data_IF_944072500740
#
_entry.id   IF_944072500740
#
_cell.length_a   1.000
_cell.length_b   1.000
_cell.length_c   1.000
_cell.angle_alpha   90.00
_cell.angle_beta   90.00
_cell.angle_gamma   90.00
#
_symmetry.space_group_name_H-M   'P 1'
#
loop_
_entity.id
_entity.type
_entity.pdbx_description
1 polymer ?
#
# COMPACT_ATOMS: atom_id res chain seq x y z
N UNK A 1 0.85 -36.29 -12.31
CA UNK A 1 2.40 -36.74 -11.77
C UNK A 1 2.97 -35.78 -10.70
N UNK A 2 3.73 -36.14 -9.71
CA UNK A 2 4.20 -35.47 -8.94
C UNK A 2 5.91 -35.85 -8.44
N UNK A 3 6.57 -34.96 -8.37
CA UNK A 3 7.81 -35.00 -7.93
C UNK A 3 8.70 -34.52 -6.65
N UNK A 4 8.99 -35.12 -5.54
CA UNK A 4 9.85 -34.58 -4.43
C UNK A 4 11.14 -34.42 -4.66
N UNK A 5 11.16 -33.36 -4.88
CA UNK A 5 13.24 -32.76 -4.68
C UNK A 5 14.15 -33.47 -3.45
N UNK A 6 13.94 -33.38 -2.44
CA UNK A 6 13.64 -34.30 -1.76
C UNK A 6 14.79 -33.05 -0.58
N UNK A 7 16.26 -33.51 -0.15
CA UNK A 7 16.89 -32.28 0.74
C UNK A 7 18.07 -31.99 -0.02
N UNK A 8 17.87 -30.18 -0.32
CA UNK A 8 18.88 -29.61 -0.92
C UNK A 8 18.61 -28.64 -1.37
N UNK A 9 19.47 -27.80 -1.95
CA UNK A 9 18.88 -26.49 -2.59
C UNK A 9 18.58 -27.07 -4.00
N UNK A 10 17.24 -27.37 -4.34
CA UNK A 10 16.48 -28.15 -5.31
C UNK A 10 16.20 -26.74 -6.31
N UNK A 11 16.24 -26.94 -7.52
CA UNK A 11 15.91 -25.60 -8.76
C UNK A 11 14.78 -26.64 -9.35
N UNK A 12 13.83 -25.88 -9.74
CA UNK A 12 12.89 -26.20 -11.22
C UNK A 12 12.87 -25.11 -11.97
N UNK A 13 13.39 -25.57 -13.60
CA UNK A 13 13.27 -24.41 -14.61
C UNK A 13 12.18 -24.76 -15.59
N UNK A 14 11.21 -23.57 -15.39
CA UNK A 14 10.42 -23.74 -16.49
C UNK A 14 9.81 -22.25 -16.99
N UNK A 15 8.39 -22.30 -17.81
CA UNK A 15 8.40 -20.85 -18.29
C UNK A 15 7.14 -20.62 -17.79
N UNK A 16 6.37 -21.15 -16.95
CA UNK A 16 4.83 -20.99 -16.33
C UNK A 16 4.88 -21.74 -15.04
N UNK A 17 5.00 -21.32 -14.02
CA UNK A 17 3.92 -22.30 -12.86
C UNK A 17 3.48 -21.29 -11.61
N UNK A 18 2.78 -22.70 -11.27
CA UNK A 18 1.56 -21.79 -10.50
C UNK A 18 1.72 -22.49 -8.66
N UNK A 19 1.48 -21.83 -7.74
CA UNK A 19 1.64 -22.08 -6.56
C UNK A 19 0.94 -23.24 -6.14
N UNK A 20 0.96 -24.49 -5.29
CA UNK A 20 0.24 -25.02 -4.22
C UNK A 20 -0.38 -24.90 -3.05
N UNK A 21 -1.76 -25.16 -3.11
CA UNK A 21 -2.34 -24.88 -1.84
C UNK A 21 -2.95 -26.69 -2.01
N UNK A 22 -3.43 -26.83 -0.70
CA UNK A 22 -3.83 -27.88 -0.07
C UNK A 22 -4.95 -27.85 0.90
N UNK A 23 -6.15 -28.77 0.47
CA UNK A 23 -7.10 -28.22 1.44
C UNK A 23 -7.24 -29.47 2.26
N UNK A 24 -7.00 -29.33 3.49
CA UNK A 24 -7.52 -30.02 4.96
C UNK A 24 -8.53 -30.15 5.62
N UNK A 25 -9.25 -30.50 6.66
CA UNK A 25 -10.25 -30.78 7.25
C UNK A 25 -10.53 -29.05 8.60
N UNK A 26 -9.51 -28.36 7.91
CA UNK A 26 -9.57 -26.73 8.23
C UNK A 26 -9.61 -25.51 7.20
N UNK A 27 -9.54 -26.03 6.32
CA UNK A 27 -9.20 -24.95 4.93
C UNK A 27 -8.43 -25.64 4.20
N UNK A 28 -7.92 -24.52 3.18
CA UNK A 28 -7.18 -24.57 2.04
C UNK A 28 -5.44 -23.61 2.21
N UNK A 29 -4.67 -23.70 2.46
CA UNK A 29 -3.89 -23.34 2.79
C UNK A 29 -3.03 -24.00 2.05
N UNK A 30 -1.84 -22.53 1.14
CA UNK A 30 -0.66 -22.64 0.67
C UNK A 30 0.24 -23.68 1.34
N UNK A 31 0.97 -24.27 0.33
CA UNK A 31 2.50 -25.01 0.65
C UNK A 31 3.60 -24.61 0.31
N UNK A 32 4.07 -24.05 0.88
CA UNK A 32 5.61 -23.89 1.02
C UNK A 32 6.32 -24.60 0.12
N UNK A 33 7.89 -23.92 -0.29
CA UNK A 33 8.48 -24.64 -1.45
C UNK A 33 8.03 -25.99 -2.23
N UNK A 34 6.14 -25.68 -3.17
CA UNK A 34 5.44 -26.19 -3.82
C UNK A 34 5.35 -25.33 -4.85
N UNK A 35 5.30 -26.08 -6.29
CA UNK A 35 4.67 -25.29 -7.18
C UNK A 35 3.95 -26.51 -7.94
N UNK A 36 3.12 -26.04 -9.23
CA UNK A 36 2.96 -27.08 -10.27
C UNK A 36 3.68 -26.48 -11.50
N UNK A 37 3.71 -27.50 -12.65
CA UNK A 37 4.17 -26.73 -13.67
C UNK A 37 3.64 -27.59 -14.80
N UNK A 38 3.07 -27.63 -16.16
CA UNK A 38 3.15 -28.51 -17.11
C UNK A 38 2.21 -29.89 -16.50
N UNK A 39 1.46 -29.75 -15.65
CA UNK A 39 0.51 -31.06 -14.71
C UNK A 39 1.15 -31.73 -13.90
N UNK A 40 2.46 -31.24 -13.77
CA UNK A 40 3.28 -31.77 -12.29
C UNK A 40 3.53 -31.30 -11.37
N UNK A 41 3.23 -31.74 -9.70
CA UNK A 41 3.44 -30.80 -9.14
C UNK A 41 4.80 -31.22 -8.41
N UNK A 42 5.00 -30.29 -7.78
CA UNK A 42 6.76 -30.66 -7.34
C UNK A 42 7.09 -29.78 -5.90
N UNK A 43 7.58 -30.73 -4.81
CA UNK A 43 7.28 -30.38 -3.39
C UNK A 43 8.98 -30.51 -3.06
N UNK A 44 9.31 -29.62 -2.03
CA UNK A 44 10.36 -29.80 -1.38
C UNK A 44 11.50 -28.56 -3.01
N UNK A 45 10.91 -27.78 -3.41
CA UNK A 45 12.04 -27.05 -4.00
C UNK A 45 12.52 -25.88 -3.28
N UNK A 46 13.38 -25.67 -3.60
CA UNK A 46 13.74 -24.14 -2.70
C UNK A 46 14.35 -23.17 -3.61
N UNK A 47 14.19 -23.08 -5.34
CA UNK A 47 14.87 -22.19 -6.25
C UNK A 47 13.71 -22.63 -7.63
N UNK A 48 13.31 -21.70 -8.13
CA UNK A 48 12.39 -21.88 -9.17
C UNK A 48 12.73 -20.61 -10.15
N UNK A 49 13.32 -20.94 -11.43
CA UNK A 49 13.91 -19.91 -12.34
C UNK A 49 12.79 -20.71 -13.70
N UNK A 50 11.85 -19.44 -14.09
CA UNK A 50 10.88 -18.81 -14.84
C UNK A 50 11.07 -18.33 -16.45
N UNK A 51 12.57 -18.17 -16.59
CA UNK A 51 13.09 -17.74 -18.11
C UNK A 51 12.09 -16.78 -19.20
N UNK A 52 11.74 -15.80 -17.71
CA UNK A 52 10.51 -14.89 -18.36
C UNK A 52 9.56 -15.51 -18.44
N UNK A 53 8.95 -16.64 -17.57
CA UNK A 53 7.74 -16.99 -17.58
C UNK A 53 7.12 -16.16 -16.54
N UNK A 54 5.58 -16.69 -16.98
CA UNK A 54 4.40 -16.64 -15.84
C UNK A 54 4.30 -17.44 -14.26
N UNK A 55 4.28 -16.58 -12.82
CA UNK A 55 4.24 -16.60 -11.78
C UNK A 55 2.61 -16.79 -11.46
N UNK A 56 1.81 -17.25 -11.26
CA UNK A 56 0.75 -17.77 -10.84
C UNK A 56 0.40 -18.32 -9.58
N UNK A 57 -0.11 -17.79 -8.51
CA UNK A 57 -0.26 -17.98 -6.95
C UNK A 57 -1.79 -19.22 -6.67
N UNK A 58 -1.77 -19.63 -5.68
CA UNK A 58 -2.73 -20.76 -5.57
C UNK A 58 -4.15 -20.39 -5.27
N UNK A 59 -4.96 -21.72 -4.91
CA UNK A 59 -6.19 -20.76 -4.63
C UNK A 59 -6.58 -21.03 -2.78
N UNK A 60 -5.60 -20.57 -1.80
CA UNK A 60 -5.01 -20.06 -0.89
C UNK A 60 -4.31 -18.80 -0.68
N UNK A 61 -4.15 -18.22 0.70
CA UNK A 61 -3.53 -17.11 0.85
C UNK A 61 -2.13 -17.63 0.40
N UNK A 62 -1.51 -16.63 -0.27
CA UNK A 62 -0.11 -16.69 -0.70
C UNK A 62 0.90 -15.54 -0.03
N UNK A 63 1.95 -15.89 0.14
CA UNK A 63 3.45 -14.74 0.28
C UNK A 63 4.12 -14.58 -0.24
N UNK A 64 4.22 -13.33 -0.84
CA UNK A 64 4.96 -12.79 -1.99
C UNK A 64 5.99 -12.10 -1.40
N UNK A 65 7.31 -11.72 -1.35
CA UNK A 65 8.01 -11.11 -0.49
C UNK A 65 9.34 -10.42 -2.01
N UNK A 66 9.51 -9.09 -1.48
CA UNK A 66 10.06 -8.52 -2.49
C UNK A 66 11.50 -7.59 -2.16
N UNK A 67 13.00 -7.76 -1.85
CA UNK A 67 13.94 -7.44 -1.29
C UNK A 67 14.80 -7.31 -2.48
N UNK A 68 14.57 -5.48 -2.65
CA UNK A 68 15.57 -5.01 -4.09
C UNK A 68 14.78 -5.64 -5.02
N UNK A 69 15.37 -6.49 -6.17
CA UNK A 69 15.08 -7.28 -7.03
C UNK A 69 15.02 -8.47 -6.99
N UNK A 70 14.66 -9.07 -5.88
CA UNK A 70 14.66 -10.82 -5.64
C UNK A 70 12.98 -10.88 -5.26
N UNK A 71 12.21 -11.72 -5.69
CA UNK A 71 11.24 -12.26 -5.39
C UNK A 71 11.38 -13.71 -4.99
N UNK A 72 10.68 -13.50 -3.73
CA UNK A 72 10.18 -15.00 -3.05
C UNK A 72 8.96 -15.32 -3.03
N UNK A 73 8.28 -16.39 -3.27
CA UNK A 73 7.08 -16.82 -3.31
C UNK A 73 7.10 -18.35 -2.24
N UNK A 74 6.02 -18.25 -1.35
CA UNK A 74 6.26 -19.65 -0.84
C UNK A 74 7.18 -20.29 -0.46
N UNK A 75 8.41 -19.21 0.17
CA UNK A 75 9.69 -19.32 1.01
C UNK A 75 11.02 -20.39 -0.55
N UNK A 76 9.82 -20.17 -1.71
CA UNK A 76 10.92 -20.57 -2.66
C UNK A 76 11.38 -18.99 -3.37
N UNK A 77 12.61 -19.55 -3.77
CA UNK A 77 13.67 -17.98 -4.67
C UNK A 77 13.18 -17.93 -6.20
N UNK A 78 12.48 -17.37 -6.38
CA UNK A 78 12.38 -16.87 -7.74
C UNK A 78 13.18 -16.36 -8.65
N UNK A 79 13.46 -16.25 -9.74
CA UNK A 79 14.49 -15.72 -10.68
C UNK A 79 13.54 -15.61 -11.95
N UNK A 80 13.93 -14.67 -12.31
CA UNK A 80 13.29 -14.74 -14.39
C UNK A 80 12.11 -14.56 -14.39
N UNK A 81 11.23 -14.69 -13.18
CA UNK A 81 9.64 -14.11 -13.49
C UNK A 81 9.36 -12.85 -14.51
N UNK A 82 8.15 -12.78 -15.09
CA UNK A 82 7.87 -12.12 -15.60
C UNK A 82 7.75 -10.55 -14.72
N UNK A 83 7.33 -9.63 -15.61
CA UNK A 83 6.81 -8.45 -14.73
C UNK A 83 6.00 -8.78 -14.21
N UNK A 84 4.36 -9.27 -14.40
CA UNK A 84 3.24 -9.26 -14.03
C UNK A 84 3.02 -11.21 -13.36
N UNK A 85 2.57 -10.56 -12.15
CA UNK A 85 2.29 -11.99 -10.86
C UNK A 85 1.06 -11.22 -10.77
N UNK A 86 0.37 -12.35 -10.75
CA UNK A 86 -0.91 -12.93 -10.15
C UNK A 86 -0.69 -13.65 -9.20
N UNK A 87 -1.23 -12.92 -7.93
CA UNK A 87 -1.26 -13.88 -6.52
C UNK A 87 -2.46 -15.15 -6.45
N UNK A 88 -3.59 -14.93 -7.07
CA UNK A 88 -3.94 -16.01 -7.12
C UNK A 88 -5.65 -15.34 -6.44
N UNK A 89 -6.46 -16.53 -6.08
CA UNK A 89 -7.52 -16.57 -5.06
C UNK A 89 -6.78 -16.74 -3.54
N UNK A 90 -7.51 -15.63 -2.75
CA UNK A 90 -7.29 -15.97 -1.21
C UNK A 90 -6.77 -14.80 -0.79
N UNK A 91 -6.40 -14.89 0.54
CA UNK A 91 -6.33 -13.49 0.96
C UNK A 91 -4.65 -13.31 1.29
N UNK A 92 -4.10 -12.92 0.31
CA UNK A 92 -2.82 -13.31 -0.48
C UNK A 92 -1.70 -11.86 0.38
N UNK A 93 -0.66 -11.90 0.49
CA UNK A 93 0.22 -11.13 1.60
C UNK A 93 1.73 -10.86 0.24
N UNK A 94 1.97 -9.32 -0.02
CA UNK A 94 3.03 -8.56 -0.46
C UNK A 94 4.24 -8.53 0.74
N UNK A 95 4.89 -8.75 0.97
CA UNK A 95 5.73 -7.84 1.78
C UNK A 95 6.88 -7.53 0.72
N UNK A 96 7.18 -5.89 1.06
CA UNK A 96 8.07 -5.33 0.37
C UNK A 96 9.38 -4.27 1.50
N UNK A 97 10.27 -4.74 1.36
CA UNK A 97 11.60 -4.70 2.22
C UNK A 97 12.38 -3.62 1.75
N UNK A 98 12.27 -3.61 0.47
CA UNK A 98 13.25 -2.24 0.00
C UNK A 98 12.06 -1.62 -1.44
N UNK A 99 12.09 -0.25 -1.29
CA UNK A 99 11.48 0.30 -2.58
C UNK A 99 10.07 0.51 -2.29
N UNK A 100 10.14 1.63 -3.00
CA UNK A 100 8.15 2.70 -3.02
C UNK A 100 7.38 1.30 -3.15
N UNK A 101 6.24 1.61 -3.56
CA UNK A 101 5.37 0.88 -4.24
C UNK A 101 4.39 1.86 -4.86
N UNK A 102 3.47 1.38 -5.63
CA UNK A 102 2.52 2.55 -6.69
C UNK A 102 1.16 1.76 -6.97
N UNK A 103 0.17 2.66 -7.07
CA UNK A 103 -1.14 2.13 -7.36
C UNK A 103 -0.99 2.17 -8.68
N UNK A 104 -1.88 1.02 -9.29
CA UNK A 104 -1.98 0.82 -10.40
C UNK A 104 -2.98 1.46 -11.33
N UNK A 105 -4.22 2.07 -10.45
CA UNK A 105 -5.62 2.43 -10.64
C UNK A 105 -6.44 1.09 -10.70
N UNK A 106 -5.94 -0.04 -10.64
CA UNK A 106 -6.82 -1.36 -10.64
C UNK A 106 -6.90 -1.82 -9.22
N UNK A 107 -8.51 -2.10 -8.26
CA UNK A 107 -8.55 -2.68 -7.29
C UNK A 107 -7.51 -4.18 -7.06
N UNK A 108 -6.79 -3.75 -6.52
CA UNK A 108 -5.76 -5.39 -5.92
C UNK A 108 -4.95 -5.37 -6.63
N UNK A 109 -4.56 -4.27 -7.17
CA UNK A 109 -2.84 -4.30 -7.98
C UNK A 109 -2.02 -3.36 -7.59
N UNK A 110 -0.96 -4.16 -7.29
CA UNK A 110 0.42 -2.77 -7.04
C UNK A 110 1.49 -2.85 -7.72
N UNK A 111 2.07 -2.05 -8.06
CA UNK A 111 3.30 -1.89 -8.52
C UNK A 111 4.60 -1.61 -7.74
N UNK A 112 5.61 -3.15 -7.31
CA UNK A 112 7.04 -2.48 -6.27
C UNK A 112 7.96 -3.17 -7.54
N UNK A 113 9.14 -2.39 -7.02
CA UNK A 113 10.55 -2.83 -7.90
C UNK A 113 10.08 -3.02 -9.20
N UNK A 114 10.30 -4.36 -9.86
CA UNK A 114 10.38 -4.59 -11.10
C UNK A 114 9.19 -5.52 -11.72
N UNK A 115 8.04 -5.46 -10.36
CA UNK A 115 6.92 -6.51 -10.71
C UNK A 115 5.75 -5.88 -10.49
N UNK A 116 4.74 -6.10 -11.37
CA UNK A 116 3.12 -5.65 -11.13
C UNK A 116 2.47 -6.46 -10.88
N UNK A 117 1.86 -6.76 -8.97
CA UNK A 117 0.96 -7.74 -8.57
C UNK A 117 -0.29 -7.34 -8.90
N UNK A 118 -1.02 -8.52 -9.48
CA UNK A 118 -2.88 -8.58 -9.31
C UNK A 118 -2.94 -9.67 -8.62
N UNK A 119 -4.13 -9.61 -7.50
CA UNK A 119 -4.81 -10.45 -6.55
C UNK A 119 -3.99 -9.93 -5.47
N UNK A 120 -4.09 -8.69 -4.80
CA UNK A 120 -3.33 -8.93 -3.59
C UNK A 120 -3.97 -8.04 -2.79
N UNK A 121 -4.37 -8.92 -1.55
CA UNK A 121 -5.01 -7.61 -0.77
C UNK A 121 -4.53 -7.31 1.12
N UNK A 122 -3.74 -7.82 0.79
CA UNK A 122 -2.24 -6.94 1.79
C UNK A 122 -0.91 -6.55 1.00
N UNK A 123 -0.75 -5.56 1.55
CA UNK A 123 0.66 -5.21 1.35
C UNK A 123 1.70 -4.86 3.15
N UNK A 124 2.05 -5.20 3.32
CA UNK A 124 3.30 -4.74 4.11
C UNK A 124 4.81 -3.92 3.06
N UNK A 125 4.84 -2.41 3.61
CA UNK A 125 5.83 -2.14 3.10
C UNK A 125 6.91 -1.45 3.72
N UNK A 126 7.01 -2.67 5.22
CA UNK A 126 8.38 -2.30 5.92
C UNK A 126 8.99 -0.61 6.16
N UNK A 127 8.01 0.48 6.35
CA UNK A 127 8.13 1.86 6.45
C UNK A 127 8.77 2.70 4.85
N UNK A 128 8.36 1.78 3.59
CA UNK A 128 8.97 2.75 2.53
C UNK A 128 7.39 3.44 1.82
N UNK A 129 7.48 4.06 0.87
CA UNK A 129 6.52 4.55 0.32
C UNK A 129 5.49 4.35 -0.28
N UNK A 130 4.30 4.83 -0.14
CA UNK A 130 3.38 4.39 -1.10
C UNK A 130 2.74 5.41 -2.16
N UNK A 131 2.92 5.45 -3.51
CA UNK A 131 2.67 6.41 -4.28
C UNK A 131 1.46 6.29 -5.08
N UNK A 132 0.35 7.51 -5.03
CA UNK A 132 -1.00 7.12 -5.56
C UNK A 132 -1.03 7.10 -7.34
N UNK A 133 -2.33 7.14 -8.10
CA UNK A 133 -2.01 7.37 -9.67
C UNK A 133 -2.33 8.78 -9.65
N UNK A 134 -2.27 9.04 -11.08
CA UNK A 134 -2.62 10.55 -11.65
C UNK A 134 -4.13 10.39 -11.72
N UNK A 135 -5.03 9.60 -10.98
CA UNK A 135 -6.30 10.09 -10.58
C UNK A 135 -6.40 9.96 -9.34
N UNK A 136 -7.74 10.52 -9.33
CA UNK A 136 -8.66 10.56 -7.36
C UNK A 136 -8.41 9.46 -6.90
N UNK A 137 -7.44 9.06 -5.99
CA UNK A 137 -7.15 8.00 -4.90
C UNK A 137 -7.83 8.22 -3.55
N UNK A 138 -8.19 7.72 -2.86
CA UNK A 138 -8.91 7.29 -1.56
C UNK A 138 -7.97 6.13 -0.76
N UNK A 139 -7.51 7.29 0.37
CA UNK A 139 -6.90 6.80 1.61
C UNK A 139 -7.80 6.60 2.65
N UNK A 140 -7.84 5.41 3.14
CA UNK A 140 -8.81 5.12 3.99
C UNK A 140 -7.78 5.09 5.42
N UNK A 141 -6.98 5.54 6.18
CA UNK A 141 -6.48 5.48 7.35
C UNK A 141 -7.27 4.57 8.37
N UNK A 142 -6.74 3.32 8.52
CA UNK A 142 -7.11 2.23 9.55
C UNK A 142 -6.62 2.29 10.99
N UNK A 143 -5.22 2.92 10.94
CA UNK A 143 -4.68 2.48 11.83
C UNK A 143 -3.26 2.72 12.34
N UNK A 144 -2.06 3.08 13.26
CA UNK A 144 -0.94 3.70 13.05
C UNK A 144 -0.01 2.90 11.93
N UNK A 145 0.28 3.45 11.00
CA UNK A 145 1.32 3.44 9.76
C UNK A 145 0.13 2.21 8.87
N UNK A 146 -0.81 2.33 8.97
CA UNK A 146 -1.66 1.47 8.48
C UNK A 146 -3.26 2.14 7.64
N UNK A 147 -3.29 2.12 6.29
CA UNK A 147 -4.44 2.36 5.54
C UNK A 147 -5.14 1.60 4.98
N UNK A 148 -6.39 1.55 3.76
CA UNK A 148 -6.40 0.90 2.80
C UNK A 148 -6.79 1.61 1.79
N UNK A 149 -6.42 1.14 0.56
CA UNK A 149 -6.26 1.83 -0.86
C UNK A 149 -6.52 1.01 -1.65
N UNK A 150 -7.17 0.90 -2.76
CA UNK A 150 -7.90 0.02 -3.52
C UNK A 150 -8.04 -1.15 -4.01
N UNK A 151 -8.66 -1.30 -2.96
CA UNK A 151 -9.28 -2.74 -2.70
C UNK A 151 -7.54 -3.38 -1.47
N UNK A 152 -6.44 -2.75 -1.06
CA UNK A 152 -5.66 -3.35 -0.54
C UNK A 152 -5.27 -2.96 0.92
N UNK A 153 -5.38 -3.67 2.03
CA UNK A 153 -4.86 -3.31 3.53
C UNK A 153 -3.59 -3.42 3.24
N UNK A 154 -2.97 -1.82 4.10
CA UNK A 154 -1.31 -1.61 3.98
C UNK A 154 -0.96 -1.51 5.50
N UNK A 155 0.13 -2.03 5.48
CA UNK A 155 0.91 -1.84 6.92
C UNK A 155 2.34 -1.34 6.57
N UNK A 156 2.76 -0.39 7.71
CA UNK A 156 3.88 -0.08 7.94
C UNK A 156 4.41 1.19 7.19
N UNK A 157 3.33 1.83 6.63
CA UNK A 157 3.55 3.08 5.54
C UNK A 157 4.12 4.37 6.30
N UNK A 158 5.20 4.59 5.45
CA UNK A 158 5.23 6.14 6.51
C UNK A 158 5.23 7.53 5.69
N UNK A 159 5.34 6.64 4.23
CA UNK A 159 4.55 8.43 3.79
C UNK A 159 3.89 7.73 2.73
N UNK A 160 2.90 8.37 1.73
CA UNK A 160 1.97 8.36 0.96
C UNK A 160 1.93 9.52 0.23
N UNK A 161 2.30 9.44 -1.04
CA UNK A 161 2.39 10.60 -2.31
C UNK A 161 1.38 10.00 -3.04
N UNK A 162 0.11 10.98 -3.30
CA UNK A 162 -0.98 11.07 -3.76
C UNK A 162 -0.95 11.34 -4.62
N UNK A 163 0.48 11.79 -5.62
CA UNK A 163 0.17 12.49 -7.28
C UNK A 163 -0.84 13.16 -7.46
N UNK A 164 -0.56 13.23 -8.84
CA UNK A 164 -1.81 14.03 -9.28
C UNK A 164 -3.45 13.55 -9.60
N UNK A 165 -4.12 14.31 -8.95
CA UNK A 165 -5.45 13.93 -8.77
C UNK A 165 -6.81 14.81 -8.39
N UNK A 166 -7.54 14.42 -7.61
CA UNK A 166 -8.57 15.44 -6.51
C UNK A 166 -8.11 14.06 -5.02
N UNK A 167 -7.40 13.96 -4.22
CA UNK A 167 -7.17 12.81 -3.77
C UNK A 167 -8.05 13.21 -2.13
N UNK A 168 -8.04 11.95 -1.26
CA UNK A 168 -8.79 12.23 -0.46
C UNK A 168 -8.22 10.81 0.63
N UNK A 169 -8.31 11.47 1.17
CA UNK A 169 -7.28 11.20 2.77
C UNK A 169 -8.73 11.07 4.22
N UNK A 170 -8.95 10.08 4.50
CA UNK A 170 -10.18 9.46 5.92
C UNK A 170 -9.79 8.98 6.73
N UNK A 171 -9.31 9.81 7.93
CA UNK A 171 -8.88 9.53 9.13
C UNK A 171 -9.87 8.96 10.02
N UNK A 172 -11.07 8.49 9.81
CA UNK A 172 -12.09 7.69 10.64
C UNK A 172 -12.01 8.17 11.94
N UNK A 173 -11.73 9.59 12.25
CA UNK A 173 -11.86 10.29 13.53
C UNK A 173 -10.88 10.28 14.06
N UNK A 174 -9.52 9.72 13.56
CA UNK A 174 -8.23 10.47 14.65
C UNK A 174 -7.84 11.54 14.05
N UNK A 175 -7.04 12.34 14.91
CA UNK A 175 -6.57 14.12 14.80
C UNK A 175 -5.73 13.55 13.59
N UNK A 176 -5.15 14.82 13.08
CA UNK A 176 -4.33 14.90 11.84
C UNK A 176 -3.93 16.07 12.27
N UNK A 177 -2.47 16.57 11.42
CA UNK A 177 -1.71 17.80 11.84
C UNK A 177 -1.54 18.52 10.25
N UNK A 178 -1.53 19.59 10.13
CA UNK A 178 -0.43 20.29 9.19
C UNK A 178 0.77 19.95 8.87
N UNK A 179 1.54 19.75 7.57
CA UNK A 179 2.92 19.11 7.60
C UNK A 179 3.90 20.35 7.28
N UNK A 180 4.64 20.11 7.99
CA UNK A 180 6.13 21.31 7.77
C UNK A 180 7.29 21.23 7.24
N UNK A 181 8.34 20.97 6.54
CA UNK A 181 9.31 20.53 6.05
C UNK A 181 10.63 22.16 5.92
N UNK A 182 11.77 21.36 6.60
CA UNK A 182 12.65 22.79 6.19
C UNK A 182 12.42 23.64 6.95
N UNK A 183 11.57 23.83 7.56
CA UNK A 183 11.30 25.48 8.61
C UNK A 183 10.34 26.07 7.35
N UNK A 184 9.24 25.18 6.85
CA UNK A 184 8.35 25.68 5.98
C UNK A 184 7.01 25.19 5.43
N UNK A 185 5.60 25.41 6.13
CA UNK A 185 4.53 25.07 5.77
C UNK A 185 4.47 24.40 4.64
N UNK A 186 3.75 22.83 4.42
CA UNK A 186 3.73 22.29 3.28
C UNK A 186 2.21 22.31 2.62
N UNK A 187 2.11 23.04 0.94
CA UNK A 187 0.70 22.73 1.35
C UNK A 187 0.77 21.70 0.44
N UNK A 188 -0.93 20.80 0.36
CA UNK A 188 -0.99 19.90 0.27
C UNK A 188 -0.78 18.36 1.07
N UNK A 189 -0.38 18.40 2.18
CA UNK A 189 0.45 18.10 3.06
C UNK A 189 0.06 18.04 4.58
N UNK A 190 -0.58 16.83 5.00
CA UNK A 190 -1.08 16.54 6.37
C UNK A 190 -0.24 15.31 7.26
N UNK A 191 -0.35 15.30 8.49
CA UNK A 191 0.15 13.72 9.02
C UNK A 191 -0.88 13.44 9.59
N UNK A 192 -1.28 12.04 9.80
CA UNK A 192 -1.95 11.07 10.73
C UNK A 192 -1.62 9.99 11.26
N UNK A 193 -1.71 9.52 12.49
CA UNK A 193 -1.37 8.12 12.99
C UNK A 193 0.02 7.60 12.24
N UNK A 194 1.06 8.68 12.31
CA UNK A 194 2.62 7.95 11.61
C UNK A 194 2.61 8.01 10.29
N UNK A 195 1.70 8.40 9.59
CA UNK A 195 1.66 8.26 7.79
C UNK A 195 1.91 9.94 7.87
N UNK A 196 2.75 9.90 6.67
CA UNK A 196 2.74 11.59 6.22
C UNK A 196 1.91 11.82 4.54
N UNK A 197 1.21 12.23 4.55
CA UNK A 197 0.20 12.67 2.86
C UNK A 197 1.17 13.55 2.58
N UNK A 198 1.24 13.58 1.43
CA UNK A 198 1.34 14.18 0.11
C UNK A 198 0.77 14.40 -0.82
N UNK A 199 0.69 16.21 -1.18
CA UNK A 199 -0.05 15.99 -3.11
C UNK A 199 -1.43 15.76 -2.57
N UNK A 200 -2.38 15.88 -1.14
CA UNK A 200 -3.59 15.98 -1.22
C UNK A 200 -4.77 16.69 -1.03
N UNK A 201 -5.23 16.64 -1.97
CA UNK A 201 -6.53 17.96 -2.11
C UNK A 201 -7.59 17.97 -0.86
N UNK A 202 -8.00 16.86 -0.17
CA UNK A 202 -9.07 16.28 0.69
C UNK A 202 -8.81 15.60 1.28
N UNK A 203 -9.51 15.89 2.78
CA UNK A 203 -9.38 15.21 3.73
C UNK A 203 -10.48 15.49 4.70
N UNK A 204 -10.99 14.33 5.56
CA UNK A 204 -12.43 13.74 6.24
C UNK A 204 -11.68 13.10 7.55
N UNK A 205 -11.93 14.16 8.32
CA UNK A 205 -11.29 13.94 9.68
C UNK A 205 -12.65 13.36 10.83
N UNK A 206 -13.63 13.14 10.20
CA UNK A 206 -14.69 12.13 10.75
C UNK A 206 -15.06 12.77 12.36
N UNK A 207 -14.92 13.92 12.57
CA UNK A 207 -14.39 14.54 13.82
C UNK A 207 -13.45 14.94 14.72
N UNK A 208 -12.52 14.08 13.73
CA UNK A 208 -10.97 14.59 14.54
C UNK A 208 -10.44 15.85 14.36
N UNK A 209 -9.28 16.03 15.29
CA UNK A 209 -8.80 17.43 15.60
C UNK A 209 -7.71 18.08 14.46
N UNK A 210 -8.02 19.28 13.91
CA UNK A 210 -6.74 19.60 13.23
C UNK A 210 -5.61 20.03 13.87
N UNK A 211 -4.59 20.68 13.94
CA UNK A 211 -3.80 21.26 14.42
C UNK A 211 -2.90 21.78 12.92
N UNK A 212 -2.60 22.94 13.10
CA UNK A 212 -1.30 23.71 12.62
C UNK A 212 -0.30 22.91 12.74
N UNK A 213 0.75 23.27 11.76
CA UNK A 213 2.32 23.01 11.79
C UNK A 213 2.74 23.79 12.80
N UNK A 214 4.43 23.77 12.90
CA UNK A 214 5.41 24.59 13.78
C UNK A 214 5.46 25.94 12.79
N UNK A 215 5.35 26.26 11.28
CA UNK A 215 5.01 27.20 10.57
C UNK A 215 4.47 27.71 10.30
N UNK A 216 4.16 29.33 9.25
CA UNK A 216 3.11 29.46 9.51
C UNK A 216 2.06 29.02 8.64
N UNK A 217 0.90 28.58 8.85
CA UNK A 217 -0.18 28.16 8.43
C UNK A 217 -1.26 29.00 8.00
N UNK A 218 -1.96 28.95 6.82
CA UNK A 218 -2.90 29.17 6.21
C UNK A 218 -4.35 28.85 6.32
N UNK A 219 -5.77 29.46 6.88
CA UNK A 219 -6.38 28.73 7.13
C UNK A 219 -7.95 29.48 6.50
N UNK A 220 -8.32 28.99 5.67
CA UNK A 220 -9.50 29.70 5.00
C UNK A 220 -11.09 29.16 5.07
N UNK A 221 -11.88 29.97 5.90
CA UNK A 221 -13.20 29.70 6.23
C UNK A 221 -14.28 30.48 5.12
N UNK A 222 -15.01 29.60 4.32
CA UNK A 222 -15.84 30.21 3.63
C UNK A 222 -17.31 29.11 3.45
N UNK A 223 -18.28 29.87 4.23
CA UNK A 223 -19.37 29.32 4.83
C UNK A 223 -19.10 27.78 5.87
N UNK A 224 -19.26 26.59 4.88
CA UNK A 224 -19.53 25.55 5.49
C UNK A 224 -17.83 24.64 5.42
N UNK A 225 -17.35 25.56 4.57
CA UNK A 225 -15.91 24.83 4.26
C UNK A 225 -14.66 25.55 4.89
N UNK A 226 -13.52 24.69 5.19
CA UNK A 226 -12.57 24.86 6.02
C UNK A 226 -11.49 24.41 4.78
N UNK A 227 -10.54 25.65 4.49
CA UNK A 227 -8.92 24.99 3.89
C UNK A 227 -7.90 25.43 4.65
N UNK A 228 -7.34 24.67 5.04
CA UNK A 228 -5.96 24.74 5.30
C UNK A 228 -4.94 24.21 4.67
N UNK A 229 -3.94 25.02 4.59
CA UNK A 229 -2.57 24.85 3.58
C UNK A 229 -3.00 24.11 1.96
N UNK A 230 -4.22 24.77 1.53
CA UNK A 230 -4.42 24.40 0.21
C UNK A 230 -5.47 23.09 0.42
N UNK A 231 -5.61 22.29 1.21
CA UNK A 231 -6.47 20.76 1.49
C UNK A 231 -7.86 21.46 2.20
N UNK A 232 -8.64 20.48 0.94
CA UNK A 232 -10.33 21.21 1.89
C UNK A 232 -10.70 19.93 2.65
N UNK A 233 -10.89 20.57 3.69
CA UNK A 233 -11.08 19.84 5.33
C UNK A 233 -12.67 19.85 5.35
N UNK A 234 -12.82 18.25 5.94
CA UNK A 234 -14.56 18.02 6.20
C UNK A 234 -14.55 17.58 7.26
N UNK A 235 -15.37 17.79 7.82
CA UNK A 235 -15.80 16.97 9.41
C UNK A 235 -14.83 17.14 10.56
N UNK A 236 -14.04 17.90 10.24
CA UNK A 236 -13.23 18.24 11.55
C UNK A 236 -13.99 18.69 13.14
N UNK A 237 -13.07 17.88 13.92
CA UNK A 237 -14.14 18.59 15.29
C UNK A 237 -14.43 20.05 15.14
N UNK A 238 -15.04 20.49 16.23
CA UNK A 238 -15.29 22.09 16.24
C UNK A 238 -14.37 23.26 16.28
N UNK A 239 -13.03 22.67 16.92
CA UNK A 239 -12.50 23.80 17.58
C UNK A 239 -11.06 22.85 16.74
N UNK A 240 -10.51 24.04 15.90
CA UNK A 240 -9.13 23.97 15.53
C UNK A 240 -7.72 24.63 15.89
N UNK A 241 -6.72 24.36 16.54
CA UNK A 241 -5.50 24.72 16.68
C UNK A 241 -4.74 24.90 15.55
N UNK A 242 -4.70 26.78 15.31
CA UNK A 242 -3.35 26.93 14.66
C UNK A 242 -1.93 26.47 14.54
N UNK A 243 -2.09 25.71 15.54
CA UNK A 243 -0.30 25.59 16.07
C UNK A 243 0.78 26.67 16.32
N UNK A 244 1.86 26.31 16.46
CA UNK A 244 2.79 27.76 16.56
C UNK A 244 3.20 28.34 15.41
N UNK A 245 3.52 29.49 14.89
CA UNK A 245 3.66 30.00 13.68
C UNK A 245 3.01 31.42 13.58
N UNK A 246 3.36 31.93 12.52
CA UNK A 246 2.54 33.35 12.24
C UNK A 246 1.16 32.66 10.99
N UNK A 247 0.68 32.57 11.78
CA UNK A 247 -0.53 31.69 11.14
C UNK A 247 -1.16 32.73 10.44
N UNK A 248 -2.24 32.92 9.60
CA UNK A 248 -3.08 33.36 8.87
C UNK A 248 -4.93 32.88 8.85
N UNK A 249 -5.88 33.31 9.17
CA UNK A 249 -6.96 32.95 9.46
C UNK A 249 -7.68 33.88 8.53
N UNK A 250 -8.53 33.10 7.77
CA UNK A 250 -9.39 34.35 6.62
C UNK A 250 -10.90 33.88 6.34
N UNK A 251 -11.80 34.97 7.25
CA UNK A 251 -13.17 34.38 6.99
C UNK A 251 -13.74 35.13 6.21
N UNK A 252 -13.91 34.26 4.57
CA UNK A 252 -15.18 34.92 3.65
C UNK A 252 -16.24 34.58 3.79
N UNK A 253 -17.34 34.89 4.52
CA UNK A 253 -18.89 34.67 5.42
C UNK A 253 -19.18 36.02 4.46
N UNK A 254 -20.20 35.38 3.33
CA UNK A 254 -20.76 36.32 2.62
C UNK A 254 -22.21 36.59 3.25
N UNK A 255 -22.20 37.87 4.38
CA UNK A 255 -23.53 38.41 4.82
C UNK A 255 -24.83 37.61 3.80
#
# INVERSE_FOLDING_TARGET
ASVDAGNGDDQVNTNAATLVSQTDGAGTVAVDNALTTQQIAFTSVENLDLANGALTGSDAADSFEVTGVTLTANAMTVTNAASAINAGDGDDVLIVNDGNSTLTGTDNELETANYEFSSVEVADLADNALTGTANADTFDVTGTNALTSAGIDFSNVEVVNADDGADQVNTDGADASLFAEFGNAVDYALETLGITFRETENADLNGGTLTGSSEADSFEVAATTLTANAISVTNAATAIDAGTGDDAVTVNDAN
#
